data_IF_790452108357
#
_entry.id   IF_790452108357
#
_cell.length_a   1.000
_cell.length_b   1.000
_cell.length_c   1.000
_cell.angle_alpha   90.00
_cell.angle_beta   90.00
_cell.angle_gamma   90.00
#
_symmetry.space_group_name_H-M   'P 1'
#
loop_
_entity.id
_entity.type
_entity.pdbx_description
1 polymer ?
#
# COMPACT_ATOMS: atom_id res chain seq x y z
N UNK A 1 18.28 6.57 25.21
CA UNK A 1 16.90 7.02 25.61
C UNK A 1 15.98 5.81 24.71
N UNK A 2 14.59 5.63 25.26
CA UNK A 2 13.62 4.73 24.72
C UNK A 2 13.82 4.63 23.65
N UNK A 3 13.39 3.48 22.98
CA UNK A 3 13.67 3.72 21.22
C UNK A 3 11.97 3.52 20.72
N UNK A 4 11.30 3.92 20.47
CA UNK A 4 9.65 4.32 19.83
C UNK A 4 9.94 3.89 18.44
N UNK A 5 8.67 3.03 17.97
CA UNK A 5 8.84 2.05 16.73
C UNK A 5 7.29 3.50 15.81
N UNK A 6 7.14 3.28 14.57
CA UNK A 6 6.61 3.94 14.07
C UNK A 6 5.70 2.67 12.87
N UNK A 7 4.83 2.52 12.74
CA UNK A 7 4.17 1.26 12.01
C UNK A 7 3.10 2.08 11.08
N UNK A 8 3.26 1.81 9.73
CA UNK A 8 1.72 2.20 8.63
C UNK A 8 1.66 0.78 8.29
N UNK A 9 0.70 0.82 8.01
CA UNK A 9 -0.01 -0.73 7.80
C UNK A 9 -1.20 -0.18 6.44
N UNK A 10 -0.12 -0.66 5.38
CA UNK A 10 -1.18 -0.02 4.17
C UNK A 10 -1.78 -1.51 3.72
N UNK A 11 -2.59 -1.03 2.43
CA UNK A 11 -3.37 -2.52 1.82
C UNK A 11 -2.92 -3.22 0.69
N UNK A 12 -1.42 -2.61 0.35
CA UNK A 12 -0.67 -3.97 -0.27
C UNK A 12 0.96 -4.19 0.69
N UNK A 13 1.35 -3.07 1.45
CA UNK A 13 2.72 -3.59 2.03
C UNK A 13 2.36 -2.34 3.54
N UNK A 14 3.30 -2.94 4.03
CA UNK A 14 3.74 -2.40 5.75
C UNK A 14 5.02 -1.75 6.01
N UNK A 15 4.86 -1.37 6.37
CA UNK A 15 6.67 -0.24 6.76
C UNK A 15 6.72 -0.10 8.43
N UNK A 16 8.10 -0.62 8.78
CA UNK A 16 8.25 -0.57 10.34
C UNK A 16 9.66 0.66 10.62
N UNK A 17 9.71 1.61 10.68
CA UNK A 17 10.66 2.71 11.24
C UNK A 17 10.98 2.06 13.01
N UNK A 18 12.18 3.23 13.66
CA UNK A 18 12.48 3.17 14.61
C UNK A 18 12.54 4.82 15.48
N UNK A 19 12.34 5.17 16.20
CA UNK A 19 12.68 6.72 16.57
C UNK A 19 14.03 6.23 17.67
N UNK A 20 15.15 6.76 17.39
CA UNK A 20 16.17 6.40 18.06
C UNK A 20 16.88 7.74 18.29
N UNK A 21 17.59 8.61 19.69
CA UNK A 21 18.36 9.75 19.64
C UNK A 21 18.10 10.44 18.29
N UNK A 22 17.11 10.75 18.25
CA UNK A 22 16.31 11.93 17.53
C UNK A 22 16.61 11.79 16.12
N UNK A 23 16.27 10.31 15.49
CA UNK A 23 16.66 10.16 14.06
C UNK A 23 15.59 8.95 13.85
N UNK A 24 14.57 9.33 13.05
CA UNK A 24 14.08 7.62 12.37
C UNK A 24 14.74 7.28 11.32
N UNK A 25 14.76 5.87 11.48
CA UNK A 25 15.06 4.69 10.71
C UNK A 25 14.38 3.60 9.99
N UNK A 26 13.98 3.27 8.96
CA UNK A 26 13.47 2.52 8.44
C UNK A 26 13.68 1.32 8.77
N UNK A 27 13.28 0.59 8.81
CA UNK A 27 13.55 -1.33 9.36
C UNK A 27 13.81 -1.86 8.42
N UNK A 28 14.73 -2.68 7.85
CA UNK A 28 14.71 -3.80 7.01
C UNK A 28 14.07 -4.94 6.89
N UNK A 29 13.21 -5.41 6.33
CA UNK A 29 12.59 -6.49 6.73
C UNK A 29 13.40 -8.49 6.32
N UNK A 30 13.32 -9.67 7.01
CA UNK A 30 14.58 -10.09 6.42
C UNK A 30 14.90 -10.89 5.37
N UNK A 31 14.13 -9.82 4.32
CA UNK A 31 14.81 -10.09 2.68
C UNK A 31 15.40 -9.07 2.42
N UNK A 32 15.49 -7.62 3.27
CA UNK A 32 16.31 -6.69 3.20
C UNK A 32 15.77 -5.66 2.73
N UNK A 33 14.08 -5.79 2.60
CA UNK A 33 13.56 -4.93 1.93
C UNK A 33 12.81 -3.92 2.99
N UNK A 34 12.82 -2.64 2.69
CA UNK A 34 12.59 -1.74 3.63
C UNK A 34 10.54 -1.51 3.93
N UNK A 35 10.12 -2.69 2.92
CA UNK A 35 8.57 -2.86 2.98
C UNK A 35 8.17 -4.19 2.90
N UNK A 36 7.45 -4.40 4.02
CA UNK A 36 6.98 -5.85 3.91
C UNK A 36 5.31 -5.68 2.99
N UNK A 37 5.39 -6.87 2.78
CA UNK A 37 3.98 -7.05 1.81
C UNK A 37 3.19 -7.10 2.50
N UNK A 38 1.66 -6.76 2.49
CA UNK A 38 0.60 -6.94 3.48
C UNK A 38 0.15 -7.94 2.71
N UNK A 39 0.54 -9.46 2.61
CA UNK A 39 -0.04 -10.82 2.16
C UNK A 39 0.00 -11.92 3.59
N UNK A 40 -0.71 -12.40 3.19
CA UNK A 40 -0.85 -13.67 4.20
C UNK A 40 -1.29 -15.08 3.21
N UNK A 41 -0.84 -15.63 3.58
CA UNK A 41 -0.88 -17.09 3.17
C UNK A 41 -1.26 -18.38 4.11
N UNK A 42 -1.76 -19.22 3.87
CA UNK A 42 -1.74 -20.87 4.63
C UNK A 42 -1.50 -21.96 3.51
N UNK A 43 0.08 -22.28 4.00
CA UNK A 43 0.46 -23.65 3.30
C UNK A 43 0.97 -24.87 4.39
N UNK A 44 -0.64 -25.66 4.17
CA UNK A 44 -0.41 -26.16 4.61
C UNK A 44 -0.85 -26.42 5.86
N UNK A 45 -0.01 -26.35 7.24
CA UNK A 45 -0.27 -25.78 8.53
C UNK A 45 0.23 -24.45 8.76
N UNK A 46 1.08 -24.19 8.18
CA UNK A 46 1.79 -23.05 8.48
C UNK A 46 1.33 -21.10 7.57
N UNK A 47 1.48 -20.41 8.70
CA UNK A 47 1.27 -19.13 8.09
C UNK A 47 2.63 -18.54 6.85
N UNK A 48 2.72 -18.14 6.16
CA UNK A 48 3.60 -17.00 5.45
C UNK A 48 2.66 -15.84 5.33
N UNK A 49 3.49 -14.76 5.24
CA UNK A 49 3.48 -13.85 5.71
C UNK A 49 4.46 -12.60 4.75
N UNK A 50 4.24 -12.19 3.86
CA UNK A 50 4.96 -10.86 3.72
C UNK A 50 5.07 -11.86 1.91
N UNK A 51 7.08 -10.87 2.26
CA UNK A 51 7.61 -12.17 0.63
C UNK A 51 7.41 -13.53 0.27
N UNK A 52 7.65 -14.48 1.24
CA UNK A 52 6.78 -15.90 0.85
C UNK A 52 5.67 -15.95 0.74
N UNK A 53 4.63 -15.76 0.94
CA UNK A 53 3.41 -15.69 0.95
C UNK A 53 2.95 -14.89 -0.49
N UNK A 54 3.67 -13.15 -0.90
CA UNK A 54 4.13 -12.96 -2.00
C UNK A 54 4.00 -14.10 -3.26
N UNK A 55 5.22 -14.30 -3.15
CA UNK A 55 6.33 -15.13 -4.27
C UNK A 55 5.50 -16.28 -4.21
N UNK A 56 4.70 -17.12 -3.42
CA UNK A 56 3.81 -18.05 -3.57
C UNK A 56 2.26 -18.60 -4.24
N UNK A 57 2.48 -17.29 -4.43
CA UNK A 57 0.99 -16.52 -4.57
C UNK A 57 -0.14 -17.54 -6.18
N UNK A 58 0.60 -17.82 -7.17
CA UNK A 58 0.65 -18.40 -8.38
C UNK A 58 0.22 -19.45 -8.21
N UNK A 59 0.47 -20.40 -6.99
CA UNK A 59 0.38 -21.63 -6.36
C UNK A 59 -0.21 -22.24 -5.71
N UNK A 60 -0.92 -21.00 -4.42
CA UNK A 60 -1.45 -21.02 -3.58
C UNK A 60 -2.72 -20.77 -3.38
N UNK A 61 -4.06 -21.70 -2.87
CA UNK A 61 -5.49 -21.82 -3.10
C UNK A 61 -5.92 -20.83 -2.01
N UNK A 62 -4.76 -20.44 -1.27
CA UNK A 62 -5.20 -19.93 0.27
C UNK A 62 -4.45 -18.58 0.83
N UNK A 63 -4.60 -17.70 -0.38
CA UNK A 63 -4.01 -16.23 -0.10
C UNK A 63 -4.94 -15.04 0.52
N UNK A 64 -4.64 -14.12 1.30
CA UNK A 64 -5.37 -13.09 1.40
C UNK A 64 -4.58 -11.68 1.31
N UNK A 65 -4.94 -10.44 0.67
CA UNK A 65 -4.50 -9.33 0.22
C UNK A 65 -5.59 -8.14 0.33
N UNK A 66 -4.94 -7.50 0.94
CA UNK A 66 -5.86 -6.22 0.61
C UNK A 66 -6.94 -6.35 2.19
N UNK A 67 -6.44 -6.72 2.89
CA UNK A 67 -7.13 -6.73 4.19
C UNK A 67 -7.83 -5.59 4.94
N UNK A 68 -6.76 -5.02 5.16
CA UNK A 68 -6.97 -3.59 5.44
C UNK A 68 -8.26 -2.60 4.99
N UNK A 69 -8.78 -3.19 3.84
CA UNK A 69 -10.24 -2.49 3.86
C UNK A 69 -11.18 -2.82 5.07
N UNK A 70 -11.15 -4.21 4.90
CA UNK A 70 -12.42 -4.76 5.75
C UNK A 70 -11.81 -4.49 7.45
N UNK A 71 -10.84 -4.10 7.69
CA UNK A 71 -10.68 -3.28 9.08
C UNK A 71 -11.51 -1.95 9.39
N UNK A 72 -11.59 -1.27 8.37
CA UNK A 72 -12.44 -0.04 8.45
C UNK A 72 -14.03 -0.69 8.93
N UNK A 73 -14.43 0.11 9.80
CA UNK A 73 -15.82 -0.31 9.98
C UNK A 73 -17.30 -0.38 9.41
N UNK A 74 -16.91 0.68 8.07
CA UNK A 74 -17.56 1.90 7.22
C UNK A 74 -17.23 1.08 5.95
N UNK A 75 -16.76 -0.59 5.97
CA UNK A 75 -16.86 -0.95 4.50
C UNK A 75 -17.75 -0.92 4.20
N UNK A 76 -17.72 -1.04 2.72
CA UNK A 76 -18.54 -0.91 1.57
C UNK A 76 -18.56 -2.71 0.55
N UNK A 77 -19.65 -3.20 -0.06
CA UNK A 77 -19.97 -4.00 -1.08
C UNK A 77 -18.32 -4.01 -1.69
N UNK A 78 -17.99 -2.92 -2.27
CA UNK A 78 -16.87 -3.03 -3.36
C UNK A 78 -15.54 -3.22 -2.89
N UNK A 79 -15.31 -2.90 -1.33
CA UNK A 79 -14.18 -3.05 -0.39
C UNK A 79 -14.04 -5.03 -0.12
N UNK A 80 -15.56 -5.58 -0.26
CA UNK A 80 -15.66 -7.20 0.12
C UNK A 80 -15.62 -7.62 -1.30
N UNK A 81 -15.82 -6.89 -2.36
CA UNK A 81 -15.87 -7.21 -3.70
C UNK A 81 -14.07 -7.41 -4.00
N UNK A 82 -13.63 -6.33 -3.94
CA UNK A 82 -12.09 -6.07 -4.17
C UNK A 82 -11.24 -7.24 -3.63
N UNK A 83 -11.41 -7.50 -2.05
CA UNK A 83 -10.70 -8.47 -1.62
C UNK A 83 -11.24 -9.60 -1.91
N UNK A 84 -11.78 -10.05 -2.44
CA UNK A 84 -13.07 -11.07 -2.76
C UNK A 84 -11.74 -11.64 -3.87
N UNK A 85 -11.71 -10.69 -5.10
CA UNK A 85 -11.66 -10.55 -6.31
C UNK A 85 -10.05 -10.74 -5.98
N UNK A 86 -9.11 -9.96 -5.23
CA UNK A 86 -7.92 -10.35 -5.28
C UNK A 86 -7.10 -11.14 -4.54
N UNK A 87 -7.89 -12.24 -3.51
CA UNK A 87 -7.40 -13.29 -2.70
C UNK A 87 -8.00 -14.54 -3.04
N UNK A 88 -7.61 -15.43 -2.55
CA UNK A 88 -7.57 -17.07 -3.85
C UNK A 88 -8.56 -17.65 -1.84
N UNK A 89 -8.38 -17.52 -0.96
CA UNK A 89 -9.25 -18.33 0.08
C UNK A 89 -11.14 -17.68 -0.50
N UNK A 90 -11.71 -18.72 0.48
CA UNK A 90 -13.43 -18.56 0.16
C UNK A 90 -13.22 -17.60 1.11
N UNK A 91 -14.35 -16.35 0.92
CA UNK A 91 -14.78 -15.08 2.32
C UNK A 91 -16.01 -15.39 1.82
N UNK A 92 -16.36 -15.36 3.10
CA UNK A 92 -18.28 -15.35 3.91
C UNK A 92 -18.54 -14.00 4.61
N UNK A 93 -19.63 -13.41 4.16
CA UNK A 93 -19.95 -12.39 4.44
C UNK A 93 -21.39 -12.29 5.01
N UNK A 94 -21.58 -12.61 6.52
CA UNK A 94 -23.00 -12.35 7.17
C UNK A 94 -23.00 -11.60 8.03
N UNK A 95 -23.98 -10.52 7.61
CA UNK A 95 -24.43 -9.12 8.37
C UNK A 95 -23.25 -8.07 8.58
N UNK A 96 -22.39 -7.93 7.77
CA UNK A 96 -20.86 -7.15 8.32
C UNK A 96 -19.96 -8.32 9.25
N UNK A 97 -20.28 -9.09 9.30
CA UNK A 97 -19.07 -9.90 9.37
C UNK A 97 -18.49 -11.30 8.61
N UNK A 98 -17.51 -10.46 8.57
CA UNK A 98 -16.46 -11.38 7.08
C UNK A 98 -15.27 -12.79 7.91
N UNK A 99 -15.87 -13.92 7.42
CA UNK A 99 -14.99 -14.94 7.52
C UNK A 99 -14.31 -15.38 6.23
N UNK A 100 -12.91 -15.79 6.37
CA UNK A 100 -12.12 -16.25 5.71
C UNK A 100 -11.83 -17.54 5.82
N UNK A 101 -12.57 -18.31 4.89
CA UNK A 101 -12.15 -19.82 5.00
C UNK A 101 -11.22 -20.41 3.78
N UNK A 102 -9.96 -21.28 4.96
CA UNK A 102 -8.96 -21.78 4.62
C UNK A 102 -8.97 -23.36 4.34
N UNK A 103 -8.51 -23.72 2.88
CA UNK A 103 -8.48 -25.29 3.10
C UNK A 103 -7.30 -25.60 3.64
N UNK A 104 -7.01 -26.50 4.65
CA UNK A 104 -5.50 -27.27 4.80
C UNK A 104 -6.03 -29.09 4.20
N UNK A 105 -4.97 -29.88 3.97
CA UNK A 105 -5.36 -30.96 3.55
C UNK A 105 -6.44 -31.72 4.56
N UNK A 106 -6.11 -31.52 5.57
CA UNK A 106 -7.36 -32.46 6.94
C UNK A 106 -8.32 -31.46 6.97
N UNK A 107 -7.95 -29.66 7.82
CA UNK A 107 -9.70 -29.70 7.98
C UNK A 107 -9.74 -28.50 6.98
N UNK A 108 -10.77 -27.27 7.79
CA UNK A 108 -10.77 -26.26 6.99
C UNK A 108 -10.60 -25.06 8.22
N UNK A 109 -10.18 -23.98 7.77
CA UNK A 109 -9.32 -23.00 9.18
C UNK A 109 -10.25 -21.51 8.66
N UNK A 110 -10.94 -21.33 9.92
CA UNK A 110 -11.53 -19.98 9.84
C UNK A 110 -10.62 -18.73 10.67
N UNK A 111 -10.79 -17.49 10.01
CA UNK A 111 -10.22 -16.49 10.70
C UNK A 111 -10.81 -15.28 9.91
N UNK A 112 -11.13 -14.46 10.95
CA UNK A 112 -11.48 -13.04 10.42
C UNK A 112 -9.92 -11.27 9.93
N UNK A 113 -10.96 -10.49 9.67
CA UNK A 113 -9.99 -9.54 9.06
C UNK A 113 -8.89 -8.79 10.73
N UNK A 114 -9.47 -8.99 11.96
CA UNK A 114 -8.15 -8.73 12.72
C UNK A 114 -7.22 -9.65 12.90
N UNK A 115 -7.61 -11.20 13.30
CA UNK A 115 -6.45 -11.98 13.10
C UNK A 115 -5.79 -11.93 12.38
N UNK A 116 -6.06 -11.29 11.01
CA UNK A 116 -5.24 -11.67 9.54
C UNK A 116 -4.15 -10.29 10.18
N UNK A 117 -5.01 -9.28 10.33
CA UNK A 117 -4.04 -7.84 11.16
C UNK A 117 -3.34 -7.92 12.08
N UNK A 118 -3.65 -8.81 13.53
CA UNK A 118 -2.98 -9.35 13.68
C UNK A 118 -1.38 -10.39 13.86
N UNK A 119 -1.74 -10.90 12.76
CA UNK A 119 -0.63 -11.92 12.08
C UNK A 119 -0.01 -10.97 11.36
N UNK A 120 -0.64 -10.11 10.68
CA UNK A 120 0.66 -9.39 9.94
C UNK A 120 1.61 -8.59 10.96
N UNK A 121 1.11 -8.22 12.13
CA UNK A 121 1.71 -7.61 13.20
C UNK A 121 2.53 -7.81 14.15
N UNK A 122 2.67 -9.58 14.14
CA UNK A 122 2.70 -10.43 15.02
C UNK A 122 4.21 -10.66 13.88
N UNK A 123 4.37 -10.71 12.66
CA UNK A 123 5.37 -10.50 11.75
C UNK A 123 6.49 -9.17 12.08
N UNK A 124 5.69 -8.50 12.45
CA UNK A 124 6.54 -6.99 12.18
C UNK A 124 7.03 -6.90 13.38
N UNK A 125 6.50 -7.31 14.29
CA UNK A 125 7.03 -7.52 15.99
C UNK A 125 8.23 -8.30 15.88
N UNK A 126 8.37 -9.68 15.14
CA UNK A 126 9.45 -10.63 15.18
C UNK A 126 10.64 -9.58 14.50
N UNK A 127 10.21 -8.52 13.24
CA UNK A 127 11.48 -8.13 12.68
C UNK A 127 11.39 -6.58 13.64
N UNK A 128 10.96 -5.85 14.34
CA UNK A 128 11.11 -4.86 15.69
C UNK A 128 11.96 -6.25 16.64
N UNK A 129 11.77 -7.01 17.10
CA UNK A 129 12.39 -7.71 18.14
C UNK A 129 13.97 -8.02 18.04
N UNK A 130 14.06 -8.14 16.84
CA UNK A 130 15.47 -8.92 16.31
C UNK A 130 16.35 -7.26 15.58
N UNK A 131 16.13 -6.26 16.12
CA UNK A 131 16.39 -4.87 15.84
C UNK A 131 16.75 -4.52 17.25
N UNK A 132 16.69 -5.10 18.23
CA UNK A 132 17.04 -4.73 19.68
C UNK A 132 18.01 -5.16 20.67
N UNK A 133 18.80 -4.70 20.84
CA UNK A 133 19.42 -5.27 21.75
C UNK A 133 19.09 -5.03 23.43
N UNK A 134 17.79 -4.87 23.72
CA UNK A 134 17.14 -4.65 25.25
C UNK A 134 16.52 -5.48 24.96
N UNK A 135 15.75 -6.73 25.76
CA UNK A 135 14.06 -6.96 26.04
C UNK A 135 13.86 -5.95 26.75
N UNK A 136 12.64 -5.14 26.04
CA UNK A 136 12.38 -3.88 26.61
C UNK A 136 10.98 -4.25 26.18
N UNK A 137 9.39 -3.68 26.84
CA UNK A 137 8.32 -3.19 25.91
C UNK A 137 8.46 -2.11 24.21
N UNK A 138 8.35 -3.19 23.03
CA UNK A 138 8.14 -2.79 22.40
C UNK A 138 7.13 -1.48 21.94
N UNK A 139 7.43 -0.01 22.27
CA UNK A 139 6.66 1.03 22.20
C UNK A 139 6.36 1.53 20.70
N UNK A 140 5.28 1.72 20.61
CA UNK A 140 4.59 2.11 19.25
C UNK A 140 3.53 3.17 18.69
N UNK A 141 3.98 3.47 17.71
CA UNK A 141 2.77 4.60 17.19
C UNK A 141 2.44 4.30 16.27
N UNK A 142 1.21 3.76 15.68
CA UNK A 142 0.32 4.02 14.65
C UNK A 142 0.05 4.97 13.79
N UNK A 143 0.17 5.22 12.43
CA UNK A 143 -0.63 5.65 11.49
C UNK A 143 -2.06 4.98 10.45
N UNK A 144 -3.03 5.59 10.83
CA UNK A 144 -4.25 5.84 10.34
C UNK A 144 -5.17 6.32 9.27
N UNK A 145 -5.65 5.59 8.55
CA UNK A 145 -6.23 6.75 7.46
C UNK A 145 -7.07 7.94 7.76
N UNK A 146 -6.82 8.92 7.65
CA UNK A 146 -7.93 10.02 8.00
C UNK A 146 -9.59 9.84 8.39
N UNK A 147 -9.78 9.21 7.56
CA UNK A 147 -11.86 9.03 7.00
C UNK A 147 -11.63 7.74 7.63
N UNK A 148 -10.84 7.07 8.70
CA UNK A 148 -11.36 6.31 9.83
C UNK A 148 -11.71 6.56 10.72
N UNK A 149 -12.97 5.69 11.14
CA UNK A 149 -13.64 6.17 12.45
C UNK A 149 -13.01 5.99 13.56
N UNK A 150 -12.94 6.53 14.66
CA UNK A 150 -12.66 5.90 16.27
C UNK A 150 -12.42 4.49 16.28
N UNK A 151 -13.63 3.69 16.23
CA UNK A 151 -13.85 1.92 16.25
C UNK A 151 -12.82 1.76 15.42
N UNK A 152 -12.79 1.78 14.23
CA UNK A 152 -11.87 1.73 13.28
C UNK A 152 -10.23 1.78 13.49
N UNK A 153 -10.24 2.53 14.08
CA UNK A 153 -8.47 3.23 14.65
C UNK A 153 -8.47 2.27 16.04
N UNK A 154 -9.14 1.93 16.90
CA UNK A 154 -8.97 1.01 18.02
C UNK A 154 -9.25 -0.37 17.64
N UNK A 155 -9.75 -0.84 16.51
CA UNK A 155 -9.41 -2.01 15.95
C UNK A 155 -8.17 -2.56 15.68
N UNK A 156 -7.35 -1.57 15.04
CA UNK A 156 -6.11 -1.53 14.81
C UNK A 156 -5.13 -1.49 16.14
N UNK A 157 -5.35 -0.50 16.66
CA UNK A 157 -4.77 -0.66 18.23
C UNK A 157 -4.70 -1.64 18.71
N UNK A 158 -5.75 -2.65 19.08
CA UNK A 158 -6.30 -3.89 19.63
C UNK A 158 -4.84 -4.09 18.73
N UNK A 159 -5.58 -5.13 17.63
CA UNK A 159 -4.33 -6.04 16.96
C UNK A 159 -3.10 -5.67 16.75
N UNK A 160 -2.38 -4.39 16.67
CA UNK A 160 -1.16 -4.58 17.31
C UNK A 160 -0.53 -4.47 19.19
N UNK A 161 -1.30 -4.72 19.87
CA UNK A 161 -1.44 -5.00 21.41
C UNK A 161 -1.69 -6.23 21.56
N UNK A 162 -2.23 -7.18 20.73
CA UNK A 162 -2.34 -8.26 20.51
C UNK A 162 -0.92 -9.40 19.95
N UNK A 163 -0.43 -8.55 18.95
CA UNK A 163 0.69 -8.93 18.69
C UNK A 163 2.07 -8.87 19.63
N UNK A 164 1.72 -7.71 20.93
CA UNK A 164 2.94 -7.47 21.51
C UNK A 164 3.59 -6.38 21.59
N UNK A 165 3.34 -5.31 20.94
CA UNK A 165 2.87 -3.92 21.21
C UNK A 165 2.70 -3.28 21.89
N UNK A 166 3.46 -2.38 22.85
CA UNK A 166 3.11 -1.33 23.82
C UNK A 166 2.61 -0.51 22.55
N UNK A 167 1.21 0.35 22.77
CA UNK A 167 0.50 1.11 21.86
C UNK A 167 0.49 2.72 22.65
N UNK A 168 1.66 3.59 22.21
CA UNK A 168 1.67 4.65 22.77
C UNK A 168 0.44 5.87 22.08
N UNK A 169 0.49 5.46 21.00
CA UNK A 169 -0.25 6.61 19.58
C UNK A 169 -0.91 5.74 18.56
N UNK A 170 -2.07 6.17 18.29
CA UNK A 170 -2.54 6.55 16.83
C UNK A 170 -2.65 7.84 16.25
N UNK A 171 -2.27 7.98 15.39
CA UNK A 171 -1.96 9.56 14.30
C UNK A 171 -2.63 8.99 12.85
N UNK A 172 -3.08 10.44 12.18
CA UNK A 172 -3.22 10.18 11.29
C UNK A 172 -2.15 10.36 10.18
N UNK A 173 -2.72 9.46 8.82
CA UNK A 173 -1.37 9.08 7.81
C UNK A 173 -1.21 10.72 7.38
N UNK A 174 -1.98 11.76 7.15
CA UNK A 174 -1.44 13.33 6.77
C UNK A 174 -0.22 13.47 7.80
N UNK A 175 -0.88 13.81 8.71
CA UNK A 175 0.24 14.36 10.12
C UNK A 175 1.23 13.82 9.94
N UNK A 176 1.53 11.82 9.88
CA UNK A 176 2.96 11.61 9.81
C UNK A 176 3.38 11.72 8.60
N UNK A 177 2.83 12.06 7.53
CA UNK A 177 3.90 12.93 6.51
C UNK A 177 4.35 13.95 6.68
N UNK A 178 3.72 15.08 7.11
CA UNK A 178 4.37 16.01 7.73
C UNK A 178 5.46 16.69 8.50
N UNK A 179 5.00 15.09 9.50
CA UNK A 179 6.47 14.94 10.45
C UNK A 179 7.38 14.46 10.13
N UNK A 180 7.36 13.58 9.53
CA UNK A 180 8.57 12.51 8.23
C UNK A 180 9.40 13.96 7.68
N UNK A 181 8.62 15.86 7.18
CA UNK A 181 9.57 16.60 6.67
C UNK A 181 10.03 17.36 7.47
N UNK A 182 9.54 17.67 8.94
CA UNK A 182 9.56 18.34 9.97
C UNK A 182 9.07 19.80 9.63
N UNK A 183 7.95 19.66 9.12
CA UNK A 183 7.36 21.01 8.33
C UNK A 183 6.67 21.62 9.84
N UNK A 184 6.18 20.78 10.80
CA UNK A 184 5.23 21.05 12.32
C UNK A 184 6.54 22.27 12.70
N UNK A 185 7.80 22.14 12.68
CA UNK A 185 8.77 22.84 13.49
C UNK A 185 8.78 24.56 12.47
N UNK A 186 7.95 24.89 11.61
CA UNK A 186 7.98 26.26 11.05
C UNK A 186 7.17 27.00 12.09
N UNK A 187 7.47 28.48 12.03
CA UNK A 187 6.93 29.13 12.82
C UNK A 187 6.05 30.39 12.24
N UNK A 188 5.70 29.51 10.43
CA UNK A 188 4.97 30.53 9.89
C UNK A 188 3.41 29.27 9.46
N UNK A 189 2.49 30.27 9.10
CA UNK A 189 1.21 29.29 9.10
C UNK A 189 1.53 28.79 7.26
N UNK A 190 1.15 27.47 7.20
CA UNK A 190 1.60 26.79 6.13
C UNK A 190 0.31 26.19 5.50
N UNK A 191 0.10 26.28 4.13
CA UNK A 191 -1.28 25.31 4.07
C UNK A 191 -0.37 24.29 2.70
N UNK A 192 -0.74 23.05 3.07
CA UNK A 192 0.15 21.79 2.50
C UNK A 192 -0.82 20.76 1.68
N UNK A 193 -0.57 20.60 0.74
CA UNK A 193 -1.66 19.80 0.06
C UNK A 193 -0.57 18.34 0.44
N UNK A 194 -1.39 17.32 1.10
CA UNK A 194 -0.82 15.93 1.27
C UNK A 194 -1.29 14.90 0.06
N UNK A 195 -0.47 14.99 -0.87
CA UNK A 195 -0.94 13.58 -2.08
C UNK A 195 -0.45 12.25 -1.61
N UNK A 196 -1.62 11.43 -1.21
CA UNK A 196 -0.89 10.22 -0.96
C UNK A 196 -1.67 8.98 -1.92
N UNK A 197 -0.83 8.72 -2.71
CA UNK A 197 -1.14 7.21 -4.07
C UNK A 197 -0.75 6.45 -2.97
N UNK A 198 -1.63 4.98 -2.71
CA UNK A 198 -0.79 3.59 -2.41
C UNK A 198 -0.92 2.82 -3.55
N UNK A 199 -1.15 1.64 -3.17
CA UNK A 199 -1.88 0.17 -3.79
C UNK A 199 -2.80 0.13 -4.68
N UNK A 200 -3.67 0.54 -3.66
CA UNK A 200 -5.30 0.74 -3.99
C UNK A 200 -5.71 1.67 -4.04
N UNK A 201 -5.47 2.75 -3.18
CA UNK A 201 -6.40 3.68 -2.79
C UNK A 201 -5.63 5.19 -3.02
N UNK A 202 -6.59 6.09 -3.28
CA UNK A 202 -5.80 7.73 -3.13
C UNK A 202 -6.47 8.79 -2.29
N UNK A 203 -5.58 9.49 -1.25
CA UNK A 203 -5.77 9.94 -0.13
C UNK A 203 -5.18 11.36 -0.17
N UNK A 204 -6.10 12.43 -0.70
CA UNK A 204 -5.55 13.89 -0.88
C UNK A 204 -6.14 14.76 0.27
N UNK A 205 -5.21 15.58 0.81
CA UNK A 205 -5.48 16.70 1.72
C UNK A 205 -5.36 17.99 1.59
N UNK A 206 -5.73 19.45 1.93
CA UNK A 206 -5.27 20.32 3.08
C UNK A 206 -4.99 20.13 4.44
N UNK A 207 -4.10 20.52 4.56
CA UNK A 207 -3.58 20.62 5.88
C UNK A 207 -2.68 21.76 6.09
N UNK A 208 -3.38 22.73 7.22
CA UNK A 208 -2.81 23.80 7.77
C UNK A 208 -1.78 23.44 9.07
N UNK A 209 -0.55 23.86 8.76
CA UNK A 209 0.32 23.95 9.89
C UNK A 209 0.12 25.48 10.37
N UNK A 210 0.27 25.95 11.89
CA UNK A 210 0.09 26.75 12.51
C UNK A 210 0.68 26.66 14.00
N UNK A 211 2.25 27.57 14.20
CA UNK A 211 2.57 27.38 15.42
C UNK A 211 2.61 25.81 15.96
N UNK A 212 3.43 25.12 15.30
CA UNK A 212 3.22 23.48 15.54
C UNK A 212 1.94 22.90 15.61
N UNK A 213 0.56 23.46 15.12
CA UNK A 213 -0.52 22.70 15.41
C UNK A 213 -0.74 22.33 14.11
N UNK A 214 -1.11 21.05 13.97
CA UNK A 214 -1.67 20.75 12.61
C UNK A 214 -3.15 20.19 12.49
N UNK A 215 -4.27 21.05 11.52
CA UNK A 215 -5.16 21.15 11.37
C UNK A 215 -5.19 20.44 9.77
N UNK A 216 -6.47 19.52 9.25
CA UNK A 216 -7.03 18.99 8.76
C UNK A 216 -8.03 20.29 8.67
N UNK A 217 -8.30 20.70 6.62
CA UNK A 217 -8.99 21.46 6.32
C UNK A 217 -10.17 20.92 5.36
N UNK A 218 -9.48 19.70 4.77
CA UNK A 218 -10.18 19.34 3.42
C UNK A 218 -9.62 17.91 3.09
N UNK A 219 -10.30 17.02 2.91
CA UNK A 219 -10.01 15.77 2.54
C UNK A 219 -10.51 14.83 1.54
N UNK A 220 -10.50 14.29 0.36
CA UNK A 220 -10.24 13.57 -0.31
C UNK A 220 -10.55 11.88 -0.53
N UNK A 221 -10.90 11.02 -0.80
CA UNK A 221 -10.39 10.02 -0.22
C UNK A 221 -11.14 8.83 -1.28
N UNK A 222 -10.57 8.36 -2.30
CA UNK A 222 -10.62 7.52 -3.78
C UNK A 222 -9.90 5.99 -3.04
N UNK A 223 -11.08 5.31 -2.78
CA UNK A 223 -11.14 3.28 -2.67
C UNK A 223 -10.53 2.82 -4.17
N UNK A 224 -10.69 3.65 -5.00
CA UNK A 224 -10.70 2.82 -6.40
C UNK A 224 -9.25 3.30 -7.54
N UNK A 225 -8.66 4.08 -6.82
CA UNK A 225 -7.35 4.63 -7.35
C UNK A 225 -6.26 4.34 -6.75
N UNK A 226 -5.47 3.15 -7.38
CA UNK A 226 -4.02 3.28 -7.26
C UNK A 226 -2.87 2.74 -7.65
N UNK A 227 -1.68 2.36 -6.86
CA UNK A 227 -0.98 1.72 -7.91
C UNK A 227 -0.99 0.28 -8.76
N UNK A 228 -2.11 -0.65 -8.38
CA UNK A 228 -2.53 -1.99 -8.75
C UNK A 228 -3.12 -2.03 -10.17
N UNK A 229 -4.40 -0.45 -10.14
CA UNK A 229 -5.17 0.39 -11.22
C UNK A 229 -3.56 0.19 -12.45
N UNK A 230 -2.58 0.52 -12.19
CA UNK A 230 -1.91 0.84 -13.41
C UNK A 230 -0.35 -0.60 -13.67
N UNK A 231 -0.73 -1.24 -12.48
CA UNK A 231 -0.29 -2.44 -13.08
C UNK A 231 -0.92 -3.52 -13.59
N UNK A 232 -2.02 -3.38 -13.29
CA UNK A 232 -3.33 -3.93 -14.82
C UNK A 232 -3.23 -3.37 -15.90
N UNK A 233 -2.68 -2.10 -16.07
CA UNK A 233 -2.80 -1.19 -17.82
C UNK A 233 -1.32 -2.30 -18.23
N UNK A 234 -0.44 -2.21 -17.45
CA UNK A 234 1.06 -2.86 -17.77
C UNK A 234 0.48 -4.20 -17.67
N UNK A 235 -0.53 -5.33 -17.01
CA UNK A 235 -0.51 -6.30 -17.88
C UNK A 235 -1.39 -6.98 -18.34
N UNK A 236 -2.21 -6.72 -18.94
CA UNK A 236 -2.88 -6.30 -20.26
C UNK A 236 -2.65 -5.80 -21.12
N UNK A 237 -1.82 -5.23 -21.28
CA UNK A 237 -0.96 -4.71 -22.67
C UNK A 237 0.38 -5.83 -22.58
N UNK A 238 0.94 -6.49 -21.86
CA UNK A 238 1.68 -7.17 -21.83
C UNK A 238 0.74 -8.83 -22.72
N UNK A 239 -0.01 -8.92 -21.79
CA UNK A 239 -1.26 -10.61 -21.92
C UNK A 239 -1.86 -9.92 -23.87
N UNK A 240 -1.70 -8.56 -24.34
CA UNK A 240 -2.22 -8.53 -25.44
C UNK A 240 -0.90 -8.40 -26.85
N UNK A 241 0.12 -8.51 -25.88
CA UNK A 241 1.44 -8.58 -27.04
C UNK A 241 1.89 -10.17 -26.70
N UNK A 242 1.54 -10.97 -26.09
CA UNK A 242 1.64 -12.20 -25.91
C UNK A 242 0.56 -12.45 -26.88
N UNK A 243 -0.96 -12.68 -26.64
CA UNK A 243 -2.14 -12.77 -27.30
C UNK A 243 -1.36 -12.61 -28.90
N UNK A 244 -0.96 -11.55 -29.26
CA UNK A 244 -0.74 -11.17 -30.88
C UNK A 244 0.86 -12.17 -31.34
N UNK A 245 1.39 -12.29 -30.68
CA UNK A 245 2.35 -13.32 -30.94
C UNK A 245 2.08 -14.34 -31.16
N UNK A 246 1.75 -14.92 -30.16
CA UNK A 246 1.83 -16.66 -30.00
C UNK A 246 0.19 -17.17 -30.08
N UNK A 247 -1.20 -16.29 -30.45
CA UNK A 247 -2.12 -16.37 -30.64
C UNK A 247 -3.19 -17.17 -29.80
N UNK A 248 -2.25 -17.42 -28.06
CA UNK A 248 -2.71 -17.52 -26.54
C UNK A 248 -2.95 -16.42 -26.23
N UNK A 249 -4.45 -16.59 -25.72
CA UNK A 249 -4.76 -15.41 -25.09
C UNK A 249 -4.59 -15.83 -23.23
N UNK A 250 -3.64 -15.12 -22.13
CA UNK A 250 -3.18 -15.28 -20.96
C UNK A 250 -5.09 -14.71 -20.34
N UNK A 251 -5.79 -13.93 -20.47
CA UNK A 251 -6.61 -13.87 -19.99
C UNK A 251 -7.53 -14.34 -19.71
N UNK A 252 -7.44 -16.16 -20.04
CA UNK A 252 -8.49 -16.59 -20.32
C UNK A 252 -7.43 -17.74 -18.80
N UNK A 253 -6.91 -17.66 -18.78
CA UNK A 253 -6.41 -18.30 -17.38
C UNK A 253 -5.72 -17.23 -16.19
N UNK A 254 -6.71 -17.71 -14.78
CA UNK A 254 -6.10 -17.06 -13.73
C UNK A 254 -4.79 -17.47 -13.40
N UNK A 255 -3.88 -18.45 -13.78
CA UNK A 255 -2.80 -18.72 -13.27
C UNK A 255 -1.46 -17.66 -13.84
N UNK A 256 -2.05 -17.66 -15.36
CA UNK A 256 -1.29 -16.99 -16.43
C UNK A 256 -1.27 -15.39 -15.95
N UNK A 257 -2.56 -14.39 -15.28
CA UNK A 257 -2.92 -13.36 -14.75
C UNK A 257 -2.36 -13.08 -13.74
N UNK A 258 -1.97 -14.04 -13.21
CA UNK A 258 -1.25 -13.90 -11.87
C UNK A 258 -0.01 -13.78 -12.03
N UNK A 259 0.50 -14.47 -12.75
CA UNK A 259 2.15 -14.17 -13.19
C UNK A 259 2.12 -12.81 -14.12
N UNK A 260 1.50 -12.74 -14.83
CA UNK A 260 1.31 -11.44 -14.94
C UNK A 260 1.96 -10.29 -14.23
N UNK A 261 0.42 -10.35 -13.70
CA UNK A 261 0.87 -9.07 -12.26
C UNK A 261 1.53 -8.95 -11.67
N UNK A 262 1.97 -10.15 -11.27
CA UNK A 262 3.32 -10.13 -10.54
C UNK A 262 4.55 -9.38 -11.29
N UNK A 263 4.69 -9.98 -12.46
CA UNK A 263 5.92 -9.74 -13.11
C UNK A 263 5.89 -8.06 -13.71
N UNK A 264 4.87 -7.21 -13.84
CA UNK A 264 3.87 -6.01 -14.12
C UNK A 264 4.15 -5.21 -13.36
N UNK A 265 4.13 -5.50 -11.37
CA UNK A 265 4.43 -5.00 -10.76
C UNK A 265 5.94 -4.85 -10.51
N UNK A 266 6.42 -5.94 -10.55
CA UNK A 266 8.43 -5.35 -10.46
C UNK A 266 8.27 -4.76 -11.48
N UNK A 267 7.68 -4.65 -12.70
CA UNK A 267 8.16 -3.63 -13.69
C UNK A 267 7.91 -2.13 -13.37
N UNK A 268 7.04 -2.34 -13.06
CA UNK A 268 6.09 -0.85 -12.58
C UNK A 268 7.33 -0.58 -11.83
N UNK A 269 7.74 -0.92 -10.69
CA UNK A 269 8.69 -0.40 -9.27
C UNK A 269 10.11 -0.48 -10.09
N UNK A 270 10.53 -0.91 -11.18
CA UNK A 270 11.56 -0.75 -12.08
C UNK A 270 11.68 0.96 -13.02
N UNK A 271 10.61 0.61 -13.61
CA UNK A 271 10.66 2.12 -14.57
C UNK A 271 10.46 2.98 -14.02
N UNK A 272 10.18 2.84 -12.09
CA UNK A 272 10.18 4.69 -11.36
C UNK A 272 11.41 4.74 -11.17
N UNK A 273 12.17 4.16 -11.36
CA UNK A 273 13.44 4.35 -11.70
C UNK A 273 14.63 4.16 -12.37
N UNK A 274 14.69 3.18 -13.44
CA UNK A 274 15.42 3.11 -14.36
C UNK A 274 14.47 3.71 -15.75
N UNK A 275 15.29 3.75 -16.94
CA UNK A 275 14.54 3.86 -17.91
C UNK A 275 13.84 2.88 -18.90
N UNK A 276 14.64 1.51 -18.66
CA UNK A 276 13.58 0.77 -18.88
C UNK A 276 13.61 -1.02 -18.14
N UNK A 277 13.29 -1.73 -18.12
CA UNK A 277 12.70 -3.02 -17.69
C UNK A 277 12.64 -4.34 -18.13
N UNK A 278 13.52 -5.48 -18.08
CA UNK A 278 13.38 -6.47 -18.64
C UNK A 278 12.40 -7.92 -18.14
N UNK A 279 11.19 -8.34 -18.87
CA UNK A 279 10.05 -9.01 -18.28
C UNK A 279 10.19 -10.37 -18.69
N UNK A 280 10.47 -11.42 -18.05
CA UNK A 280 10.52 -12.19 -18.44
C UNK A 280 9.75 -13.45 -17.18
N UNK A 281 8.93 -14.27 -18.09
CA UNK A 281 7.87 -14.88 -17.38
C UNK A 281 8.34 -16.45 -18.31
N UNK A 282 8.24 -17.28 -17.10
CA UNK A 282 8.74 -18.70 -17.67
C UNK A 282 7.71 -19.40 -17.57
N UNK A 283 6.98 -20.26 -18.60
CA UNK A 283 6.07 -20.99 -18.75
C UNK A 283 4.47 -19.89 -18.56
N UNK A 284 4.40 -19.07 -18.88
CA UNK A 284 3.47 -18.15 -18.84
C UNK A 284 1.75 -18.80 -19.23
N UNK A 285 1.53 -19.39 -20.38
CA UNK A 285 0.48 -20.15 -21.12
C UNK A 285 1.00 -21.23 -21.76
N UNK A 286 0.52 -22.43 -21.60
CA UNK A 286 0.69 -24.05 -22.05
C UNK A 286 2.60 -24.29 -22.52
N UNK A 287 3.13 -23.73 -21.90
CA UNK A 287 4.34 -24.07 -21.66
C UNK A 287 5.54 -22.90 -22.22
N UNK A 288 4.76 -21.94 -22.65
CA UNK A 288 5.69 -20.94 -23.22
C UNK A 288 5.70 -19.90 -22.47
N UNK A 289 7.34 -19.53 -23.10
CA UNK A 289 7.74 -18.70 -22.44
C UNK A 289 7.36 -17.07 -22.70
N UNK A 290 7.59 -15.98 -21.71
CA UNK A 290 7.40 -14.20 -22.88
C UNK A 290 8.76 -13.77 -21.88
N UNK A 291 9.32 -12.78 -23.23
CA UNK A 291 10.63 -12.38 -23.33
C UNK A 291 10.08 -10.66 -23.72
N UNK A 292 10.25 -9.58 -22.91
CA UNK A 292 10.02 -8.33 -23.46
C UNK A 292 10.90 -7.37 -22.64
N UNK A 293 11.42 -6.58 -23.66
CA UNK A 293 12.23 -5.18 -22.96
C UNK A 293 11.05 -4.08 -22.77
N UNK A 294 10.75 -3.22 -21.72
CA UNK A 294 9.32 -2.64 -21.36
C UNK A 294 10.52 -1.01 -21.17
N UNK A 295 9.98 -0.08 -22.06
CA UNK A 295 10.83 1.19 -21.97
C UNK A 295 9.45 2.17 -20.43
N UNK A 296 10.16 2.92 -19.80
CA UNK A 296 9.51 3.86 -19.32
C UNK A 296 8.50 4.80 -20.09
N UNK A 297 9.29 4.95 -21.12
CA UNK A 297 8.00 5.64 -22.10
C UNK A 297 7.09 5.36 -22.22
N UNK A 298 7.09 3.73 -23.02
CA UNK A 298 5.78 2.91 -23.25
C UNK A 298 5.04 2.50 -21.71
N UNK A 299 5.46 2.57 -20.52
CA UNK A 299 4.86 2.56 -19.43
C UNK A 299 4.16 3.89 -19.47
N UNK A 300 4.36 4.59 -19.61
CA UNK A 300 4.04 6.08 -19.41
C UNK A 300 3.22 6.39 -20.51
N UNK A 301 3.27 5.94 -21.61
CA UNK A 301 1.65 5.88 -22.58
C UNK A 301 1.16 5.11 -22.63
N UNK A 302 1.03 4.34 -22.08
CA UNK A 302 -0.19 3.07 -22.11
C UNK A 302 -0.81 3.41 -20.58
N UNK A 303 -0.43 3.77 -19.44
CA UNK A 303 -0.42 4.91 -18.35
C UNK A 303 -1.55 6.15 -18.66
N UNK A 304 -1.45 7.11 -19.87
CA UNK A 304 -1.64 8.33 -20.28
C UNK A 304 -3.13 8.23 -19.59
N UNK A 305 -3.85 7.40 -20.79
CA UNK A 305 -5.27 7.99 -20.68
C UNK A 305 -6.14 7.92 -18.80
N UNK A 306 -5.35 7.58 -18.47
CA UNK A 306 -5.63 7.15 -16.91
C UNK A 306 -5.34 8.60 -15.81
N UNK A 307 -4.19 9.38 -16.02
CA UNK A 307 -3.58 10.00 -15.37
C UNK A 307 -4.82 11.34 -14.91
N UNK A 308 -5.36 11.75 -15.82
CA UNK A 308 -6.30 12.69 -15.56
C UNK A 308 -7.17 12.31 -14.12
N UNK A 309 -7.57 10.93 -13.81
CA UNK A 309 -8.27 10.20 -12.88
C UNK A 309 -7.55 10.36 -11.54
N UNK A 310 -6.47 10.20 -11.82
CA UNK A 310 -5.22 10.58 -10.37
C UNK A 310 -4.99 12.18 -10.60
N UNK A 311 -5.24 13.10 -11.08
CA UNK A 311 -4.88 14.19 -10.97
C UNK A 311 -6.55 14.93 -10.47
N UNK A 312 -8.00 14.60 -10.83
CA UNK A 312 -8.88 15.17 -10.27
C UNK A 312 -9.12 15.23 -9.14
N UNK A 313 -8.55 14.23 -8.34
CA UNK A 313 -9.08 14.57 -6.55
C UNK A 313 -7.90 15.85 -5.80
N UNK A 314 -7.00 16.12 -6.62
CA UNK A 314 -5.54 17.31 -6.02
C UNK A 314 -6.84 18.66 -7.05
N UNK A 315 -6.83 18.34 -7.81
CA UNK A 315 -7.71 19.22 -9.13
C UNK A 315 -9.14 19.87 -8.23
N UNK A 316 -9.92 18.96 -7.69
CA UNK A 316 -10.98 19.05 -7.05
C UNK A 316 -10.99 19.96 -6.19
N UNK A 317 -9.75 19.43 -4.85
CA UNK A 317 -10.27 19.95 -3.36
C UNK A 317 -9.09 21.57 -3.25
N UNK A 318 -7.94 21.88 -4.18
CA UNK A 318 -7.70 22.61 -4.39
C UNK A 318 -8.54 23.81 -5.29
N UNK A 319 -9.56 23.41 -6.06
CA UNK A 319 -10.23 24.58 -7.00
C UNK A 319 -11.86 24.87 -5.54
N UNK A 320 -11.46 24.21 -4.23
CA UNK A 320 -12.56 24.21 -3.25
C UNK A 320 -11.90 24.86 -2.18
N UNK A 321 -10.59 25.58 -2.30
CA UNK A 321 -9.65 25.68 -1.21
C UNK A 321 -9.38 26.98 -1.60
N UNK A 322 -10.22 28.39 -0.30
CA UNK A 322 -10.15 29.79 -0.58
C UNK A 322 -8.39 30.18 -0.39
N UNK A 323 -7.88 29.43 0.10
CA UNK A 323 -6.16 30.01 0.56
C UNK A 323 -5.07 29.68 0.02
N UNK A 324 -4.13 30.20 0.06
CA UNK A 324 -2.55 29.68 -0.76
C UNK A 324 -1.97 28.46 -0.15
N UNK A 325 -2.06 27.25 -0.91
CA UNK A 325 -1.04 26.22 -1.07
C UNK A 325 0.34 26.77 -1.19
N UNK A 326 0.94 26.23 -0.14
CA UNK A 326 2.63 26.86 0.33
C UNK A 326 2.97 25.22 -0.64
N UNK A 327 3.21 24.49 0.03
CA UNK A 327 3.98 23.05 -0.30
C UNK A 327 3.09 21.48 -0.60
N UNK A 328 3.31 20.85 -1.56
CA UNK A 328 3.01 19.78 -1.43
C UNK A 328 4.06 18.78 -1.13
N UNK A 329 3.55 17.83 -0.32
CA UNK A 329 4.17 16.41 0.17
C UNK A 329 3.20 15.08 -0.81
N UNK A 330 3.98 14.65 -1.04
CA UNK A 330 4.10 13.26 -1.65
C UNK A 330 4.29 12.09 -1.39
N UNK A 331 3.64 11.67 -0.78
CA UNK A 331 3.95 10.01 -0.14
C UNK A 331 2.94 8.77 -0.85
N UNK A 332 3.40 7.55 -0.69
CA UNK A 332 2.91 6.10 -0.78
C UNK A 332 3.53 6.11 -1.97
N UNK A 333 3.84 4.40 -2.51
CA UNK A 333 4.48 3.83 -3.05
C UNK A 333 4.59 3.86 -4.57
N UNK A 334 3.58 4.46 -4.85
CA UNK A 334 2.64 5.02 -6.37
C UNK A 334 2.56 6.74 -6.65
N UNK A 335 3.14 7.38 -6.07
CA UNK A 335 3.66 8.36 -5.95
C UNK A 335 5.39 8.44 -6.80
N UNK A 336 6.22 7.46 -6.44
CA UNK A 336 7.21 7.35 -7.45
C UNK A 336 7.61 7.34 -8.31
N UNK A 337 5.95 7.35 -9.52
CA UNK A 337 6.40 7.08 -10.65
C UNK A 337 6.55 8.50 -11.59
N UNK A 338 7.33 8.52 -11.90
CA UNK A 338 7.97 10.36 -12.38
C UNK A 338 6.29 10.87 -13.39
N UNK A 339 6.14 10.39 -14.00
CA UNK A 339 4.95 11.13 -14.74
C UNK A 339 3.87 11.85 -13.51
N UNK A 340 3.62 10.96 -12.96
CA UNK A 340 2.26 11.02 -12.21
C UNK A 340 2.78 12.30 -10.44
N UNK A 341 4.63 12.23 -10.25
CA UNK A 341 4.71 13.20 -9.61
C UNK A 341 5.07 14.67 -10.48
N UNK A 342 4.97 15.02 -12.17
CA UNK A 342 5.50 16.31 -12.76
C UNK A 342 3.96 16.36 -12.81
N UNK A 343 2.82 15.61 -13.05
CA UNK A 343 1.37 16.03 -13.12
C UNK A 343 0.62 16.35 -12.04
N UNK A 344 1.01 16.13 -10.76
CA UNK A 344 0.81 16.81 -9.86
C UNK A 344 1.26 18.12 -9.62
N UNK A 345 2.64 17.80 -9.28
CA UNK A 345 3.57 19.15 -9.34
C UNK A 345 2.70 20.20 -10.67
N UNK A 346 2.71 20.21 -11.47
CA UNK A 346 1.87 20.86 -12.34
C UNK A 346 0.47 21.84 -11.76
N UNK A 347 -0.10 21.28 -11.08
CA UNK A 347 -1.22 21.87 -10.77
C UNK A 347 -0.88 22.76 -9.68
N UNK A 348 0.50 23.18 -9.23
CA UNK A 348 0.69 24.32 -8.02
C UNK A 348 2.30 24.43 -8.55
N UNK A 349 2.43 25.49 -9.56
CA UNK A 349 3.44 25.32 -10.17
C UNK A 349 4.56 26.28 -9.36
N UNK A 350 3.95 27.21 -8.34
CA UNK A 350 4.51 28.15 -7.35
C UNK A 350 4.42 27.32 -6.19
N UNK A 351 4.23 26.16 -5.63
CA UNK A 351 4.67 25.29 -4.48
C UNK A 351 5.42 24.38 -4.10
N UNK A 352 6.20 24.45 -3.18
CA UNK A 352 7.53 23.95 -2.64
C UNK A 352 7.06 22.34 -2.95
N UNK A 353 7.57 21.65 -3.61
CA UNK A 353 7.68 20.08 -3.89
C UNK A 353 8.25 19.17 -2.75
N UNK A 354 8.16 18.42 -2.03
CA UNK A 354 8.05 17.39 -1.30
C UNK A 354 8.14 16.11 -1.55
N UNK A 355 8.87 15.41 -2.27
CA UNK A 355 8.94 14.12 -1.99
C UNK A 355 10.14 13.35 -2.05
N UNK A 356 10.14 11.88 -1.39
CA UNK A 356 11.43 10.87 -1.39
C UNK A 356 11.91 10.65 -0.09
N UNK A 357 11.02 10.67 0.80
CA UNK A 357 10.98 10.41 2.10
C UNK A 357 9.97 8.67 1.92
#
# INVERSE_FOLDING_TARGET
MATAYGIHLGNSTASLASFANGTATVIANDSGDRVTPAIIALNGSEWEIGLPAKSGQANSKSIIKHNKRLMNCDWNEDDLVYVEKSSSCRIQNDEKSVTYEFETNETKLYSNPDNITTKIYSKIFTIASHSVSNEGDLKLVLAAPLHWSNVSRQRLVKCAELAGFDVLQIISEPAAALLAYNIEETCDDLNVLVYRLGGTTCDVSIVKVSSGFISVEKNIFRSDLGGQCLTKNLADYIAQEFKQKWKLDPQESRRAMTKLLHHADNCKHVLSSLNSSHVFIESLLDGVDWSQNVSRARFENIISAKISAYIEPAQKIIDEFEGKINKIVLCGGSMKIPKLQTAIANLLPDAELLSGI
#
